data_IF_507947020579
#
_entry.id   IF_507947020579
#
_cell.length_a   1.000
_cell.length_b   1.000
_cell.length_c   1.000
_cell.angle_alpha   90.00
_cell.angle_beta   90.00
_cell.angle_gamma   90.00
#
_symmetry.space_group_name_H-M   'P 1'
#
loop_
_entity.id
_entity.type
_entity.pdbx_description
1 polymer ?
#
# COMPACT_ATOMS: atom_id res chain seq x y z
N UNK A 1 -14.05 -5.31 7.32
CA UNK A 1 -12.78 -4.04 7.89
C UNK A 1 -11.53 -4.80 7.93
N UNK A 2 -10.45 -5.11 7.21
CA UNK A 2 -9.40 -6.02 6.94
C UNK A 2 -8.60 -4.95 7.96
N UNK A 3 -7.91 -4.94 9.29
CA UNK A 3 -6.86 -4.70 9.74
C UNK A 3 -5.55 -4.73 9.56
N UNK A 4 -5.31 -4.61 8.38
CA UNK A 4 -3.80 -3.99 7.44
C UNK A 4 -3.01 -3.20 8.47
N UNK A 5 -3.59 -2.01 9.10
CA UNK A 5 -2.37 -1.42 9.85
C UNK A 5 -1.57 -0.71 9.12
N UNK A 6 -0.78 0.07 9.82
CA UNK A 6 0.22 0.91 9.59
C UNK A 6 1.61 -0.26 9.02
N UNK A 7 1.40 -1.15 10.25
CA UNK A 7 2.85 -2.10 9.86
C UNK A 7 2.39 -2.74 8.31
N UNK A 8 1.42 -3.16 8.42
CA UNK A 8 0.66 -3.79 6.48
C UNK A 8 1.04 -3.44 5.57
N UNK A 9 0.64 -1.75 5.87
CA UNK A 9 0.91 -1.11 4.45
C UNK A 9 2.33 -0.82 4.71
N UNK A 10 3.46 -1.11 4.91
CA UNK A 10 4.78 -0.85 4.65
C UNK A 10 5.36 -2.48 4.04
N UNK A 11 4.68 -3.19 4.48
CA UNK A 11 4.70 -4.80 3.12
C UNK A 11 4.19 -4.20 2.50
N UNK A 12 2.84 -3.79 2.31
CA UNK A 12 2.47 -3.50 0.64
C UNK A 12 3.46 -2.69 -0.25
N UNK A 13 3.97 -1.63 0.71
CA UNK A 13 4.89 -0.64 -0.43
C UNK A 13 6.03 -1.48 -0.67
N UNK A 14 6.69 -2.42 -0.20
CA UNK A 14 7.91 -3.17 -0.89
C UNK A 14 7.34 -3.87 -1.80
N UNK A 15 6.25 -4.56 -1.20
CA UNK A 15 5.63 -5.45 -2.30
C UNK A 15 5.38 -4.98 -4.12
N UNK A 16 4.75 -3.57 -3.66
CA UNK A 16 4.13 -2.70 -4.70
C UNK A 16 5.32 -1.95 -5.45
N UNK A 17 6.34 -1.33 -5.25
CA UNK A 17 7.63 -1.20 -5.72
C UNK A 17 7.85 -2.20 -6.85
N UNK A 18 7.93 -3.67 -6.84
CA UNK A 18 8.55 -4.53 -7.67
C UNK A 18 7.22 -4.79 -8.44
N UNK A 19 6.31 -4.64 -8.39
CA UNK A 19 5.08 -5.13 -8.78
C UNK A 19 4.89 -4.97 -10.72
N UNK A 20 4.75 -5.40 -11.58
CA UNK A 20 4.44 -4.63 -12.90
C UNK A 20 3.11 -5.24 -13.28
N UNK A 21 2.51 -5.73 -12.51
CA UNK A 21 1.30 -6.30 -12.86
C UNK A 21 0.05 -6.17 -12.49
N UNK A 22 0.31 -5.45 -11.53
CA UNK A 22 -0.78 -5.24 -10.48
C UNK A 22 -1.74 -4.11 -11.40
N UNK A 23 -3.14 -4.09 -11.76
CA UNK A 23 -3.86 -2.99 -12.31
C UNK A 23 -4.49 -2.13 -11.90
N UNK A 24 -4.85 -2.40 -10.44
CA UNK A 24 -6.21 -2.34 -9.10
C UNK A 24 -5.51 -2.38 -8.09
N UNK A 25 -5.84 -1.99 -7.13
CA UNK A 25 -4.98 -1.91 -5.83
C UNK A 25 -6.34 -1.43 -4.66
N UNK A 26 -7.53 -2.04 -4.20
CA UNK A 26 -7.97 -1.80 -3.02
C UNK A 26 -7.58 -1.84 -1.77
N UNK A 27 -7.58 -1.26 -1.15
CA UNK A 27 -7.53 -0.74 0.44
C UNK A 27 -8.30 0.45 0.80
N UNK A 28 -9.67 -0.03 0.55
CA UNK A 28 -10.28 0.68 1.25
C UNK A 28 -10.86 0.24 2.42
N UNK A 29 -11.22 1.32 3.70
CA UNK A 29 -10.99 0.30 4.95
C UNK A 29 -10.12 -0.45 5.68
N UNK A 30 -8.90 -0.30 5.72
CA UNK A 30 -7.85 -1.11 5.98
C UNK A 30 -7.30 -0.59 7.22
N UNK A 31 -7.47 0.62 7.86
CA UNK A 31 -7.30 1.03 8.97
C UNK A 31 -5.71 1.40 9.15
N UNK A 32 -5.36 1.86 7.59
CA UNK A 32 -3.90 2.11 7.46
C UNK A 32 -3.68 3.77 8.27
N UNK A 33 -4.22 4.34 8.82
CA UNK A 33 -4.45 5.51 9.29
C UNK A 33 -3.77 6.63 7.83
N UNK A 34 -2.77 8.12 8.07
CA UNK A 34 -2.60 9.03 7.04
C UNK A 34 -0.78 8.03 7.12
N UNK A 35 -0.34 8.00 7.87
CA UNK A 35 0.97 7.42 7.74
C UNK A 35 1.02 6.12 6.81
N UNK A 36 0.41 4.94 6.62
CA UNK A 36 -0.06 4.15 5.83
C UNK A 36 -0.26 4.43 4.50
N UNK A 37 -1.34 5.02 4.63
CA UNK A 37 -1.52 5.88 3.11
C UNK A 37 -0.42 6.59 2.06
N UNK A 38 0.59 7.27 2.88
CA UNK A 38 1.60 7.80 2.78
C UNK A 38 2.31 6.69 1.90
N UNK A 39 3.01 5.40 2.73
CA UNK A 39 3.80 4.54 2.13
C UNK A 39 3.33 3.95 1.45
N UNK A 40 2.13 3.81 1.33
CA UNK A 40 1.28 3.00 -0.18
C UNK A 40 1.74 4.35 -1.10
N UNK A 41 1.09 5.39 -1.05
CA UNK A 41 1.88 6.14 -2.37
C UNK A 41 3.20 6.61 -2.39
N UNK A 42 3.65 6.35 -1.83
CA UNK A 42 5.13 6.70 -2.30
C UNK A 42 5.54 5.56 -3.26
N UNK A 43 5.53 4.54 -2.68
CA UNK A 43 5.45 2.90 -2.78
C UNK A 43 4.77 3.25 -4.61
N UNK A 44 3.82 3.70 -4.75
CA UNK A 44 3.36 3.68 -6.16
C UNK A 44 3.75 4.37 -6.89
N UNK A 45 4.39 5.59 -6.40
CA UNK A 45 5.21 6.53 -7.10
C UNK A 45 6.31 5.71 -8.17
N UNK A 46 6.83 5.18 -7.25
CA UNK A 46 7.89 3.94 -7.29
C UNK A 46 7.74 2.55 -8.47
N UNK A 47 6.63 2.94 -8.56
CA UNK A 47 5.80 1.52 -9.72
C UNK A 47 5.98 1.38 -11.26
N UNK A 48 6.44 0.69 -11.48
CA UNK A 48 7.03 1.31 -13.15
C UNK A 48 6.43 0.45 -14.19
#
# INVERSE_FOLDING_TARGET
MNQIGIEGSQYFGDALRNNMGLKEFNIQANGLGDDGAEHIANALQHNT
#
